data_IF_079250090079
#
_entry.id   IF_079250090079
#
_cell.length_a   1.000
_cell.length_b   1.000
_cell.length_c   1.000
_cell.angle_alpha   90.00
_cell.angle_beta   90.00
_cell.angle_gamma   90.00
#
_symmetry.space_group_name_H-M   'P 1'
#
loop_
_entity.id
_entity.type
_entity.pdbx_description
1 polymer ?
#
# COMPACT_ATOMS: atom_id res chain seq x y z
N UNK A 1 -68.36 -4.12 44.34
CA UNK A 1 -68.12 -2.97 44.45
C UNK A 1 -66.65 -2.56 44.98
N UNK A 2 -65.55 -2.54 44.73
CA UNK A 2 -65.83 -1.15 43.61
C UNK A 2 -64.51 -1.22 42.99
N UNK A 3 -64.09 -0.83 41.55
CA UNK A 3 -62.99 -1.15 41.00
C UNK A 3 -62.08 0.07 41.14
N UNK A 4 -60.45 0.17 40.74
CA UNK A 4 -60.06 1.40 41.15
C UNK A 4 -58.54 0.12 40.37
N UNK A 5 -57.93 0.31 38.64
CA UNK A 5 -57.55 0.97 37.76
C UNK A 5 -56.45 1.52 37.94
N UNK A 6 -55.23 1.13 37.45
CA UNK A 6 -53.81 1.71 36.47
C UNK A 6 -53.12 2.13 37.95
N UNK A 7 -51.74 2.57 37.64
CA UNK A 7 -50.72 2.59 36.25
C UNK A 7 -49.22 1.57 36.33
N UNK A 8 -48.98 1.31 34.66
CA UNK A 8 -47.35 0.76 34.78
C UNK A 8 -47.00 2.19 35.26
N UNK A 9 -45.74 2.18 36.12
CA UNK A 9 -44.51 3.00 35.60
C UNK A 9 -44.03 2.92 34.79
N UNK A 10 -44.10 3.93 33.44
CA UNK A 10 -43.25 3.97 32.69
C UNK A 10 -42.24 4.46 32.92
N UNK A 11 -40.82 3.95 33.36
CA UNK A 11 -39.84 4.00 33.94
C UNK A 11 -39.47 4.99 32.52
N UNK A 12 -39.96 6.10 32.29
CA UNK A 12 -39.47 7.08 31.34
C UNK A 12 -37.85 8.00 31.48
N UNK A 13 -36.72 7.11 31.18
CA UNK A 13 -35.17 7.24 31.59
C UNK A 13 -35.14 8.76 31.85
N UNK A 14 -35.06 9.25 32.97
CA UNK A 14 -34.38 10.07 33.19
C UNK A 14 -32.89 10.35 33.22
N UNK A 15 -32.85 10.68 32.27
CA UNK A 15 -31.54 10.76 31.30
C UNK A 15 -30.85 12.17 32.37
N UNK A 16 -29.69 12.08 33.35
CA UNK A 16 -29.48 12.93 34.08
C UNK A 16 -28.39 13.38 33.10
N UNK A 17 -28.74 14.95 33.31
CA UNK A 17 -27.92 15.90 32.53
C UNK A 17 -26.17 15.91 32.73
N UNK A 18 -25.56 15.00 33.40
CA UNK A 18 -24.59 14.85 33.92
C UNK A 18 -23.87 13.60 32.57
N UNK A 19 -24.76 12.83 32.30
CA UNK A 19 -24.67 11.86 31.27
C UNK A 19 -24.65 12.17 29.92
N UNK A 20 -25.21 13.37 29.79
CA UNK A 20 -25.23 14.13 28.49
C UNK A 20 -23.96 14.73 28.59
N UNK A 21 -23.54 15.72 29.51
CA UNK A 21 -22.41 16.59 29.94
C UNK A 21 -20.85 15.29 29.03
N UNK A 22 -21.29 14.09 29.81
CA UNK A 22 -19.96 12.77 29.58
C UNK A 22 -20.07 12.50 28.08
N UNK A 23 -21.55 12.11 27.73
CA UNK A 23 -21.34 11.31 26.02
C UNK A 23 -20.90 13.00 24.99
N UNK A 24 -21.16 14.11 24.94
CA UNK A 24 -20.68 15.36 24.67
C UNK A 24 -18.94 15.25 25.00
N UNK A 25 -18.78 15.34 26.35
CA UNK A 25 -17.33 15.14 26.29
C UNK A 25 -16.24 14.08 25.83
N UNK A 26 -16.44 13.10 25.78
CA UNK A 26 -16.25 11.32 25.44
C UNK A 26 -16.28 11.37 23.43
N UNK A 27 -17.27 12.43 23.18
CA UNK A 27 -17.47 12.80 21.49
C UNK A 27 -16.34 13.94 21.37
N UNK A 28 -16.34 14.77 21.72
CA UNK A 28 -15.69 15.59 22.00
C UNK A 28 -13.59 15.39 21.71
N UNK A 29 -13.87 14.40 22.53
CA UNK A 29 -12.59 13.45 22.92
C UNK A 29 -12.44 13.09 21.80
N UNK A 30 -13.10 12.07 21.58
CA UNK A 30 -13.02 11.23 20.29
C UNK A 30 -12.53 11.95 18.80
N UNK A 31 -13.00 13.33 18.78
CA UNK A 31 -13.33 14.39 17.73
C UNK A 31 -11.73 14.96 17.60
N UNK A 32 -11.05 14.88 18.95
CA UNK A 32 -9.88 15.40 18.70
C UNK A 32 -8.86 14.71 18.77
N UNK A 33 -8.88 14.01 19.31
CA UNK A 33 -8.18 12.22 18.64
C UNK A 33 -8.03 11.88 17.13
N UNK A 34 -9.40 12.15 16.64
CA UNK A 34 -9.62 11.64 15.04
C UNK A 34 -8.78 12.81 14.34
N UNK A 35 -8.73 14.39 14.88
CA UNK A 35 -8.30 15.19 14.26
C UNK A 35 -6.74 15.27 14.26
N UNK A 36 -6.19 14.65 15.25
CA UNK A 36 -5.22 14.61 15.73
C UNK A 36 -4.04 13.70 15.07
N UNK A 37 -4.72 12.26 14.88
CA UNK A 37 -4.50 11.22 13.77
C UNK A 37 -4.36 11.66 12.73
N UNK A 38 -5.32 12.17 12.26
CA UNK A 38 -5.60 12.75 10.62
C UNK A 38 -4.53 14.14 10.43
N UNK A 39 -4.16 14.89 11.39
CA UNK A 39 -2.85 15.51 11.66
C UNK A 39 -1.41 14.79 11.28
N UNK A 40 -1.46 13.56 11.93
CA UNK A 40 -0.16 13.02 12.27
C UNK A 40 -0.11 12.23 10.95
N UNK A 41 -1.49 12.02 10.32
CA UNK A 41 -1.00 11.03 8.67
C UNK A 41 -1.47 11.98 8.10
N UNK A 42 -1.08 13.08 7.77
CA UNK A 42 -0.96 14.32 6.84
C UNK A 42 0.28 13.79 6.23
N UNK A 43 0.24 12.73 4.65
CA UNK A 43 1.25 12.99 3.68
C UNK A 43 1.72 14.10 3.56
N UNK A 44 3.47 14.47 3.93
CA UNK A 44 3.49 16.04 3.59
C UNK A 44 2.81 16.70 2.23
N UNK A 45 2.35 17.66 2.10
CA UNK A 45 1.75 18.48 1.07
C UNK A 45 3.76 18.62 0.02
N UNK A 46 4.02 17.40 -0.22
CA UNK A 46 4.84 18.01 -1.07
C UNK A 46 4.37 18.98 -2.23
N UNK A 47 4.97 20.53 -2.25
CA UNK A 47 4.76 21.49 -3.13
C UNK A 47 4.89 20.76 -4.81
N UNK A 48 3.63 20.89 -5.28
CA UNK A 48 4.15 20.85 -6.88
C UNK A 48 5.70 20.98 -7.01
N UNK A 49 6.30 20.57 -8.32
CA UNK A 49 7.72 20.82 -8.30
C UNK A 49 6.56 21.53 -9.65
N UNK A 50 6.65 22.73 -9.84
CA UNK A 50 7.07 23.18 -11.33
C UNK A 50 7.86 22.94 -12.19
N UNK A 51 7.50 22.40 -13.12
CA UNK A 51 8.86 21.72 -14.12
C UNK A 51 9.06 22.98 -15.01
N UNK A 52 9.35 23.99 -14.47
CA UNK A 52 10.42 24.93 -15.62
C UNK A 52 11.20 23.96 -16.80
N UNK A 53 10.69 23.16 -17.63
CA UNK A 53 11.45 22.87 -18.90
C UNK A 53 12.07 24.31 -19.52
N UNK A 54 12.98 23.97 -19.57
CA UNK A 54 13.85 24.87 -20.55
C UNK A 54 13.66 24.21 -22.02
N UNK A 55 12.70 24.96 -22.74
CA UNK A 55 12.76 24.60 -24.03
C UNK A 55 14.26 25.08 -24.75
N UNK A 56 15.26 24.06 -25.27
CA UNK A 56 16.53 24.63 -25.74
C UNK A 56 16.27 24.37 -27.28
N UNK A 57 15.72 25.09 -27.96
CA UNK A 57 14.95 25.08 -29.48
C UNK A 57 16.48 25.15 -29.93
N UNK A 58 16.93 24.04 -30.49
CA UNK A 58 18.28 24.42 -30.74
C UNK A 58 17.81 24.12 -32.65
N UNK A 59 17.88 25.43 -32.72
CA UNK A 59 17.88 25.71 -34.61
C UNK A 59 18.34 24.88 -35.33
N UNK A 60 18.43 23.94 -35.98
CA UNK A 60 19.59 23.30 -36.85
C UNK A 60 19.99 24.45 -38.15
N UNK A 61 21.11 24.31 -38.17
CA UNK A 61 21.53 25.59 -39.41
C UNK A 61 21.69 24.43 -40.34
N UNK A 62 21.79 24.28 -41.65
CA UNK A 62 21.97 23.46 -43.14
C UNK A 62 23.39 22.93 -43.07
N UNK A 63 22.91 22.21 -44.46
CA UNK A 63 24.30 21.12 -44.59
C UNK A 63 25.14 21.65 -45.30
N UNK A 64 26.33 22.09 -44.84
CA UNK A 64 27.08 22.40 -45.61
C UNK A 64 28.58 21.31 -45.87
N UNK A 65 28.51 20.71 -46.56
CA UNK A 65 29.69 19.55 -47.37
C UNK A 65 31.50 19.89 -46.57
N UNK A 66 31.96 19.12 -47.12
CA UNK A 66 33.17 18.60 -47.20
C UNK A 66 34.07 18.93 -45.40
N UNK A 67 35.57 18.37 -45.36
CA UNK A 67 35.87 16.97 -46.21
C UNK A 67 36.40 15.88 -44.45
N UNK A 68 36.44 14.87 -44.68
CA UNK A 68 36.64 13.94 -43.72
C UNK A 68 38.64 14.08 -43.09
N UNK A 69 38.97 14.39 -42.18
CA UNK A 69 40.45 13.98 -41.26
C UNK A 69 40.07 12.46 -40.91
N UNK A 70 40.32 11.38 -41.79
CA UNK A 70 40.94 10.16 -40.77
C UNK A 70 41.47 10.53 -39.46
N UNK A 71 40.80 9.09 -38.83
CA UNK A 71 41.63 8.69 -37.24
C UNK A 71 41.38 9.23 -35.91
N UNK A 72 40.32 8.83 -35.32
CA UNK A 72 39.90 8.15 -34.06
C UNK A 72 39.80 6.53 -33.62
N UNK A 73 40.51 6.01 -33.19
CA UNK A 73 39.72 4.60 -33.25
C UNK A 73 38.55 4.93 -31.74
N UNK A 74 37.69 4.90 -32.44
CA UNK A 74 36.50 5.00 -31.40
C UNK A 74 36.19 3.31 -30.40
N UNK A 75 37.47 3.29 -29.42
CA UNK A 75 37.24 2.33 -28.05
C UNK A 75 35.49 2.39 -28.07
N UNK A 76 34.84 1.54 -28.44
CA UNK A 76 33.40 1.10 -27.89
C UNK A 76 33.50 0.85 -26.71
N UNK A 77 32.34 1.29 -25.88
CA UNK A 77 32.15 0.84 -24.25
C UNK A 77 31.17 -0.22 -24.35
N UNK A 78 32.11 -1.26 -23.67
CA UNK A 78 30.88 -2.28 -23.50
C UNK A 78 29.45 -2.48 -23.36
N UNK A 79 29.01 -2.81 -24.19
CA UNK A 79 27.27 -2.79 -23.66
C UNK A 79 26.93 -3.26 -22.50
N UNK A 80 26.55 -2.43 -21.59
CA UNK A 80 25.52 -2.74 -20.42
C UNK A 80 24.75 -3.86 -21.02
N UNK A 81 24.30 -5.11 -19.96
CA UNK A 81 23.20 -5.71 -20.07
C UNK A 81 22.40 -5.44 -20.06
N UNK A 82 21.48 -5.65 -20.85
CA UNK A 82 20.00 -5.10 -21.16
C UNK A 82 19.17 -6.05 -19.81
N UNK A 83 18.27 -5.27 -18.98
CA UNK A 83 17.94 -5.73 -17.51
C UNK A 83 16.25 -6.74 -18.39
N UNK A 84 16.85 -8.22 -17.92
CA UNK A 84 15.77 -9.42 -18.08
C UNK A 84 14.74 -8.64 -17.29
N UNK A 85 13.51 -8.95 -18.35
CA UNK A 85 12.42 -8.70 -17.24
C UNK A 85 11.95 -10.15 -16.81
N UNK A 86 11.75 -10.47 -15.83
CA UNK A 86 11.55 -11.69 -15.46
C UNK A 86 9.93 -11.71 -15.20
N UNK A 87 9.09 -12.69 -16.41
CA UNK A 87 7.46 -12.37 -16.02
C UNK A 87 7.53 -13.12 -14.61
N UNK A 88 6.47 -12.53 -13.58
CA UNK A 88 6.00 -13.11 -12.04
C UNK A 88 5.75 -14.95 -12.38
N UNK A 89 5.83 -15.65 -11.15
CA UNK A 89 5.38 -16.70 -10.98
C UNK A 89 3.65 -16.74 -11.10
N UNK A 90 3.07 -17.66 -12.15
CA UNK A 90 1.79 -18.58 -11.83
C UNK A 90 0.96 -18.51 -10.95
N UNK A 91 0.23 -17.13 -10.68
CA UNK A 91 -0.92 -17.43 -9.25
C UNK A 91 -1.40 -18.89 -8.74
N UNK A 92 -0.77 -18.51 -7.39
CA UNK A 92 -1.27 -20.31 -6.73
C UNK A 92 -3.00 -20.55 -7.33
N UNK A 93 -3.55 -21.79 -7.06
CA UNK A 93 -4.63 -22.25 -7.16
C UNK A 93 -5.85 -21.37 -6.48
N UNK A 94 -7.17 -20.73 -6.80
CA UNK A 94 -8.47 -19.63 -6.13
C UNK A 94 -8.26 -20.50 -4.56
N UNK A 95 -8.44 -19.77 -3.15
CA UNK A 95 -8.92 -20.11 -2.15
C UNK A 95 -7.90 -20.57 -1.13
N UNK A 96 -6.46 -20.82 -1.73
CA UNK A 96 -5.47 -21.23 -0.27
C UNK A 96 -5.19 -19.61 0.54
N UNK A 97 -5.39 -18.40 0.10
CA UNK A 97 -5.31 -17.00 1.01
C UNK A 97 -6.46 -16.97 1.02
N UNK A 98 -6.40 -16.46 2.56
CA UNK A 98 -7.95 -15.79 3.06
C UNK A 98 -7.19 -15.08 3.92
N UNK A 99 -8.37 -13.68 4.46
CA UNK A 99 -7.91 -13.10 5.62
C UNK A 99 -7.91 -14.15 6.81
N UNK A 100 -7.27 -13.45 7.58
CA UNK A 100 -6.69 -14.56 9.00
C UNK A 100 -5.61 -15.12 8.92
N UNK A 101 -5.81 -16.00 7.63
CA UNK A 101 -4.30 -16.70 7.23
C UNK A 101 -2.74 -16.68 7.34
N UNK A 102 -2.02 -17.25 7.33
CA UNK A 102 -0.72 -17.06 7.47
C UNK A 102 0.06 -17.18 6.24
N UNK A 103 0.62 -16.55 5.70
CA UNK A 103 1.30 -16.86 3.72
C UNK A 103 2.85 -16.65 4.48
N UNK A 104 3.10 -17.51 3.35
CA UNK A 104 4.92 -17.39 3.35
C UNK A 104 5.33 -16.79 1.91
N UNK A 105 6.01 -16.11 2.08
CA UNK A 105 6.92 -15.48 0.37
C UNK A 105 7.66 -16.47 0.03
N UNK A 106 7.49 -17.05 -1.16
CA UNK A 106 8.12 -17.07 -2.11
C UNK A 106 8.23 -17.07 -3.65
N UNK A 107 9.27 -17.60 -4.38
CA UNK A 107 9.06 -17.68 -5.75
C UNK A 107 10.10 -16.10 -6.31
N UNK A 108 10.41 -15.73 -5.84
CA UNK A 108 10.90 -13.71 -5.22
C UNK A 108 12.72 -14.30 -6.11
N UNK A 109 12.79 -15.16 -6.49
CA UNK A 109 14.15 -15.51 -6.89
C UNK A 109 14.01 -14.63 -8.70
N UNK A 110 14.97 -13.96 -8.99
CA UNK A 110 16.61 -13.79 -8.12
C UNK A 110 16.75 -12.68 -7.46
N UNK A 111 15.67 -12.09 -7.35
CA UNK A 111 15.28 -11.00 -6.02
C UNK A 111 15.90 -11.21 -4.93
N UNK A 112 14.98 -12.23 -4.48
CA UNK A 112 14.70 -12.66 -2.88
C UNK A 112 13.79 -11.86 -2.03
N UNK A 113 13.27 -10.89 -2.52
CA UNK A 113 12.20 -10.61 -1.96
C UNK A 113 11.06 -9.80 -2.74
N UNK A 114 9.60 -9.48 -1.52
CA UNK A 114 8.58 -9.34 -2.95
C UNK A 114 8.27 -7.94 -1.95
N UNK A 115 8.19 -7.06 -2.79
CA UNK A 115 7.80 -5.74 -2.64
C UNK A 115 6.20 -5.60 -2.20
N UNK A 116 6.08 -5.32 -0.53
CA UNK A 116 4.89 -4.81 -0.15
C UNK A 116 4.55 -3.55 -0.13
N UNK A 117 3.70 -3.33 -0.63
CA UNK A 117 3.03 -1.64 -1.34
C UNK A 117 2.02 -1.02 -0.36
N UNK A 118 2.35 0.32 -0.52
CA UNK A 118 1.35 1.07 0.27
C UNK A 118 -0.44 0.87 -0.52
N UNK A 119 -0.60 0.27 -1.04
CA UNK A 119 -1.70 0.33 -2.00
C UNK A 119 -1.79 -1.15 -3.29
N UNK A 120 -2.97 -1.38 -3.14
CA UNK A 120 -2.94 -2.25 -4.37
C UNK A 120 -2.65 -2.53 -5.95
N UNK A 121 -1.29 -2.13 -6.78
CA UNK A 121 -0.76 -2.04 -7.57
C UNK A 121 0.38 -1.74 -7.68
N UNK A 122 0.99 -1.78 -8.97
CA UNK A 122 2.21 -1.46 -9.23
C UNK A 122 2.98 -0.10 -9.35
N UNK A 123 2.36 0.88 -9.30
CA UNK A 123 2.30 2.12 -8.78
C UNK A 123 2.18 2.65 -7.35
N UNK A 124 2.05 1.51 -6.82
CA UNK A 124 1.93 2.41 -5.24
C UNK A 124 3.49 2.30 -4.27
N UNK A 125 3.68 2.97 -3.67
CA UNK A 125 4.99 3.64 -2.90
C UNK A 125 5.35 2.16 -2.20
N UNK A 126 6.80 1.42 -2.06
CA UNK A 126 6.79 0.37 -1.43
C UNK A 126 7.18 0.82 0.75
N UNK A 127 6.19 0.03 0.91
CA UNK A 127 6.54 0.34 2.30
C UNK A 127 7.52 -1.12 2.87
N UNK A 128 7.63 -1.84 2.17
CA UNK A 128 8.39 -3.06 2.98
C UNK A 128 8.89 -4.08 1.63
N UNK A 129 10.47 -4.52 1.99
CA UNK A 129 10.75 -5.52 1.42
C UNK A 129 10.38 -6.55 1.65
N UNK A 130 9.69 -7.52 1.83
CA UNK A 130 9.47 -8.97 2.39
C UNK A 130 10.26 -9.62 1.82
N UNK A 131 11.53 -10.81 2.51
CA UNK A 131 12.27 -11.65 2.08
C UNK A 131 11.46 -13.34 2.03
N UNK A 132 12.22 -13.76 0.93
CA UNK A 132 11.96 -15.27 0.97
C UNK A 132 12.03 -15.15 2.09
N UNK A 133 10.82 -16.54 2.11
CA UNK A 133 10.33 -17.52 3.33
C UNK A 133 9.98 -16.87 4.42
N UNK A 134 10.14 -15.21 4.52
CA UNK A 134 9.13 -14.25 5.32
C UNK A 134 7.69 -14.90 5.50
N UNK A 135 7.24 -15.04 6.70
CA UNK A 135 5.71 -15.61 7.00
C UNK A 135 5.23 -14.15 7.33
N UNK A 136 3.80 -14.31 7.24
CA UNK A 136 2.91 -12.89 7.29
C UNK A 136 1.73 -13.06 7.71
N UNK A 137 0.67 -12.56 8.13
CA UNK A 137 -0.11 -12.97 8.19
C UNK A 137 -1.06 -11.50 7.35
N UNK A 138 -2.20 -12.50 6.46
CA UNK A 138 -3.63 -11.50 5.47
C UNK A 138 -4.17 -11.00 7.10
N UNK A 139 -4.72 -9.45 6.46
CA UNK A 139 -5.06 -8.49 7.24
C UNK A 139 -6.52 -8.06 6.63
N UNK A 140 -6.02 -8.04 4.71
CA UNK A 140 -7.08 -7.53 3.75
C UNK A 140 -6.73 -8.11 2.89
N UNK A 141 -8.18 -7.92 1.77
CA UNK A 141 -7.52 -8.73 0.23
C UNK A 141 -9.36 -9.42 0.19
N UNK A 142 -9.18 -10.03 -1.24
CA UNK A 142 -8.28 -9.54 -1.91
C UNK A 142 -8.63 -8.48 -3.22
N UNK A 143 -7.63 -8.05 -3.43
CA UNK A 143 -8.10 -6.40 -4.31
C UNK A 143 -7.36 -6.53 -5.94
N UNK A 144 -8.25 -6.43 -6.66
CA UNK A 144 -7.76 -6.59 -8.00
C UNK A 144 -7.11 -5.83 -8.60
N UNK A 145 -6.32 -5.98 -9.13
CA UNK A 145 -4.94 -4.15 -9.67
C UNK A 145 -3.85 -4.66 -10.45
N UNK A 146 -3.84 -3.82 -11.97
CA UNK A 146 -2.72 -4.13 -12.69
C UNK A 146 -2.88 -5.84 -13.31
N UNK A 147 -3.60 -6.59 -13.46
CA UNK A 147 -4.09 -7.76 -13.64
C UNK A 147 -3.01 -8.89 -12.70
N UNK A 148 -3.21 -8.41 -11.19
CA UNK A 148 -3.00 -8.90 -9.96
C UNK A 148 -3.81 -9.07 -9.13
N UNK A 149 -3.80 -10.43 -8.31
CA UNK A 149 -4.73 -9.99 -6.94
C UNK A 149 -3.55 -9.81 -5.96
N UNK A 150 -4.02 -8.50 -5.25
CA UNK A 150 -3.34 -8.27 -4.09
C UNK A 150 -3.94 -8.61 -2.18
N UNK A 151 -3.32 -8.65 -1.78
CA UNK A 151 -3.30 -9.24 -0.05
C UNK A 151 -2.77 -7.99 0.59
N UNK A 152 -3.03 -7.14 1.66
CA UNK A 152 -2.64 -6.78 3.05
C UNK A 152 -2.02 -7.37 3.67
N UNK A 153 -0.78 -7.73 3.61
CA UNK A 153 0.25 -8.51 5.04
C UNK A 153 0.64 -7.48 5.66
N UNK A 154 0.64 -7.88 7.25
CA UNK A 154 1.18 -7.67 8.29
C UNK A 154 1.78 -8.38 8.92
N UNK A 155 3.53 -8.01 9.52
CA UNK A 155 3.67 -9.03 10.76
C UNK A 155 3.39 -9.31 11.67
N UNK A 156 2.74 -10.50 12.23
CA UNK A 156 1.96 -10.47 13.22
C UNK A 156 2.86 -10.35 14.62
N UNK A 157 4.57 -10.48 14.79
CA UNK A 157 4.76 -10.06 15.74
C UNK A 157 5.05 -8.56 16.46
N UNK A 158 5.38 -7.79 15.17
CA UNK A 158 5.60 -6.55 15.46
C UNK A 158 4.55 -5.09 14.61
N UNK A 159 3.85 -5.80 14.10
CA UNK A 159 2.68 -4.71 13.05
C UNK A 159 3.49 -3.76 12.64
N UNK A 160 4.49 -3.73 12.47
CA UNK A 160 5.50 -2.45 11.72
C UNK A 160 5.87 -2.78 10.04
N UNK A 161 6.02 -4.36 10.02
CA UNK A 161 6.27 -4.29 8.37
C UNK A 161 4.81 -4.94 7.68
N UNK A 162 4.83 -3.98 7.08
CA UNK A 162 3.18 -4.59 6.29
C UNK A 162 3.09 -3.73 4.45
N UNK A 163 2.45 -4.29 3.94
CA UNK A 163 1.51 -3.66 2.75
C UNK A 163 1.23 -4.35 1.89
N UNK A 164 0.69 -4.26 0.89
CA UNK A 164 0.09 -5.05 -0.59
C UNK A 164 1.24 -5.97 -0.96
N UNK A 165 0.81 -7.21 -1.00
CA UNK A 165 1.70 -8.20 -1.62
C UNK A 165 0.98 -9.11 -3.07
N UNK A 166 1.81 -9.37 -4.00
CA UNK A 166 0.68 -10.28 -4.88
C UNK A 166 0.60 -11.39 -4.80
N UNK A 167 -0.63 -11.88 -4.81
CA UNK A 167 -0.67 -13.17 -4.22
C UNK A 167 -0.07 -14.77 -5.09
N UNK A 168 0.36 -13.81 -6.12
CA UNK A 168 1.62 -15.11 -7.34
C UNK A 168 2.97 -15.33 -6.02
N UNK A 169 3.15 -14.81 -5.23
CA UNK A 169 4.27 -14.80 -4.54
C UNK A 169 3.92 -15.17 -2.85
N UNK A 170 2.95 -16.11 -2.42
CA UNK A 170 2.03 -16.07 -1.27
C UNK A 170 1.59 -17.84 -1.31
N UNK A 171 2.82 -18.34 -0.62
CA UNK A 171 2.09 -19.67 -0.25
C UNK A 171 1.34 -19.40 1.31
N UNK A 172 0.37 -20.24 1.35
CA UNK A 172 -0.76 -20.78 2.46
C UNK A 172 -0.08 -21.34 3.70
N UNK A 173 0.36 -21.43 4.71
CA UNK A 173 0.63 -22.06 5.68
C UNK A 173 -0.16 -22.07 7.01
N UNK A 174 0.62 -22.92 7.91
CA UNK A 174 -0.28 -23.22 8.93
C UNK A 174 0.65 -22.02 10.09
N UNK A 175 -0.03 -21.13 10.09
CA UNK A 175 0.14 -20.15 11.79
C UNK A 175 1.45 -20.79 12.80
N UNK A 176 2.31 -19.91 13.31
CA UNK A 176 3.11 -20.57 14.17
C UNK A 176 2.24 -20.49 15.68
#
# INVERSE_FOLDING_TARGET
MTDASRSPRESAGYIPWWLLAIVAALFGFAALVAAAFALSTRPAREGVPVATAPAIVVTAPPPAALPTPTGAAALTPPAAPAPTVTSPPPPPPPGEVKVGSYVQVVGTAPEGFLNLRAEPGLAGAVNYLALEREVLQVQAGPTEADGFVWWYLVDPATNTKFGWGVQNYLQAVQGP
#
